data_IF_269716282930
#
_entry.id   IF_269716282930
#
_cell.length_a   1.000
_cell.length_b   1.000
_cell.length_c   1.000
_cell.angle_alpha   90.00
_cell.angle_beta   90.00
_cell.angle_gamma   90.00
#
_symmetry.space_group_name_H-M   'P 1'
#
loop_
_entity.id
_entity.type
_entity.pdbx_description
1 polymer ?
#
# COMPACT_ATOMS: atom_id res chain seq x y z
N UNK A 1 -22.40 39.71 0.01
CA UNK A 1 -22.06 38.82 -1.19
C UNK A 1 -21.71 37.73 -0.77
N UNK A 2 -22.58 36.78 -0.80
CA UNK A 2 -22.66 35.53 -0.37
C UNK A 2 -21.36 34.67 -0.75
N UNK A 3 -20.80 34.24 -0.24
CA UNK A 3 -19.07 33.64 -0.35
C UNK A 3 -20.02 31.70 -0.66
N UNK A 4 -19.92 31.69 -1.65
CA UNK A 4 -21.18 30.13 -1.98
C UNK A 4 -19.79 29.38 -1.97
N UNK A 5 -18.99 28.57 -1.38
CA UNK A 5 -18.02 27.94 -1.20
C UNK A 5 -18.39 26.40 -2.36
N UNK A 6 -18.03 26.51 -3.54
CA UNK A 6 -18.58 25.60 -4.49
C UNK A 6 -17.32 24.29 -3.94
N UNK A 7 -18.59 23.56 -3.18
CA UNK A 7 -18.06 21.62 -3.06
C UNK A 7 -17.55 21.29 -4.54
N UNK A 8 -16.26 21.32 -5.09
CA UNK A 8 -16.02 20.57 -6.29
C UNK A 8 -16.09 19.27 -5.52
N UNK A 9 -17.08 18.52 -6.21
CA UNK A 9 -16.47 17.02 -6.37
C UNK A 9 -15.84 16.48 -7.27
N UNK A 10 -14.20 16.05 -6.80
CA UNK A 10 -13.47 15.52 -7.90
C UNK A 10 -13.87 14.07 -8.28
N UNK A 11 -13.96 13.62 -9.13
CA UNK A 11 -14.34 12.40 -9.09
C UNK A 11 -12.73 11.70 -9.75
N UNK A 12 -11.81 11.01 -9.45
CA UNK A 12 -10.57 10.74 -10.32
C UNK A 12 -11.28 8.91 -10.96
N UNK A 13 -11.31 9.04 -11.97
CA UNK A 13 -11.17 7.53 -12.15
C UNK A 13 -10.18 7.12 -12.76
N UNK A 14 -10.06 5.46 -12.04
CA UNK A 14 -8.41 5.17 -11.50
C UNK A 14 -8.99 3.38 -12.40
N UNK A 15 -7.53 3.37 -13.59
CA UNK A 15 -8.03 1.75 -13.79
C UNK A 15 -8.15 1.03 -13.01
N UNK A 16 -8.60 -0.23 -13.18
CA UNK A 16 -8.88 -1.44 -12.33
C UNK A 16 -7.43 -2.07 -12.20
N UNK A 17 -7.40 -2.18 -13.40
CA UNK A 17 -5.90 -3.16 -13.69
C UNK A 17 -4.91 -2.21 -12.60
N UNK A 18 -5.00 -1.12 -12.50
CA UNK A 18 -3.61 -0.53 -11.75
C UNK A 18 -3.80 -1.04 -10.23
N UNK A 19 -5.37 -0.62 -10.02
CA UNK A 19 -5.20 -1.25 -8.28
C UNK A 19 -5.25 -2.73 -7.68
N UNK A 20 -5.93 -3.32 -8.97
CA UNK A 20 -5.09 -5.06 -8.94
C UNK A 20 -3.81 -5.58 -8.77
N UNK A 21 -3.01 -4.82 -9.62
CA UNK A 21 -1.54 -4.91 -9.58
C UNK A 21 -1.10 -4.01 -8.28
N UNK A 22 -1.67 -2.79 -7.76
CA UNK A 22 -0.81 -2.37 -6.34
C UNK A 22 -1.54 -3.80 -5.44
N UNK A 23 -2.73 -4.04 -5.39
CA UNK A 23 -2.88 -4.99 -4.69
C UNK A 23 -2.23 -6.29 -4.07
N UNK A 24 -1.97 -6.83 -6.19
CA UNK A 24 -0.81 -8.05 -6.13
C UNK A 24 0.03 -7.71 -5.62
N UNK A 25 1.51 -6.82 -5.62
CA UNK A 25 2.13 -6.33 -5.28
C UNK A 25 2.28 -6.30 -3.71
N UNK A 26 1.28 -5.67 -3.07
CA UNK A 26 1.15 -5.93 -1.44
C UNK A 26 1.12 -7.25 -0.75
N UNK A 27 0.31 -7.84 -1.46
CA UNK A 27 -0.15 -9.57 -1.28
C UNK A 27 1.60 -10.24 -1.79
N UNK A 28 2.18 -10.21 -2.66
CA UNK A 28 3.36 -10.87 -2.65
C UNK A 28 4.69 -10.54 -1.68
N UNK A 29 4.27 -8.83 -1.67
CA UNK A 29 5.55 -8.68 -0.56
C UNK A 29 5.14 -8.90 1.07
N UNK A 30 3.89 -8.58 1.27
CA UNK A 30 3.54 -8.86 2.91
C UNK A 30 4.02 -11.11 3.02
N UNK A 31 3.20 -11.31 2.29
CA UNK A 31 3.51 -12.68 2.16
C UNK A 31 4.92 -13.35 2.10
N UNK A 32 5.65 -12.96 1.18
CA UNK A 32 7.29 -13.03 1.34
C UNK A 32 7.75 -12.12 2.77
N UNK A 33 7.65 -11.53 2.92
CA UNK A 33 7.89 -11.34 4.47
C UNK A 33 7.63 -11.87 5.56
N UNK A 34 6.14 -12.61 5.54
CA UNK A 34 5.72 -13.11 6.83
C UNK A 34 6.32 -14.79 6.90
N UNK A 35 6.26 -14.88 5.84
CA UNK A 35 7.10 -16.33 5.65
C UNK A 35 8.49 -16.50 6.23
N UNK A 36 9.41 -15.19 5.60
CA UNK A 36 11.04 -15.13 5.64
C UNK A 36 11.33 -15.23 7.30
N UNK A 37 10.03 -14.09 7.63
CA UNK A 37 10.25 -13.73 9.40
C UNK A 37 9.83 -14.88 10.07
N UNK A 38 8.53 -15.74 9.70
CA UNK A 38 8.10 -16.75 10.40
C UNK A 38 9.03 -18.08 10.35
N UNK A 39 10.00 -18.10 9.46
CA UNK A 39 10.52 -19.29 9.19
C UNK A 39 11.73 -18.69 10.27
N UNK A 40 12.52 -17.69 10.24
CA UNK A 40 13.55 -17.36 11.72
C UNK A 40 12.77 -17.03 12.96
N UNK A 41 12.07 -16.41 12.88
CA UNK A 41 11.12 -16.11 14.83
C UNK A 41 10.39 -17.49 15.34
N UNK A 42 10.13 -18.67 13.80
CA UNK A 42 9.12 -19.44 14.52
C UNK A 42 7.85 -19.14 15.41
N UNK A 43 7.34 -18.03 14.86
CA UNK A 43 6.22 -16.87 15.57
C UNK A 43 5.34 -16.42 14.70
N UNK A 44 4.12 -17.00 14.74
CA UNK A 44 2.97 -16.05 13.61
C UNK A 44 2.86 -14.49 13.91
N UNK A 45 3.00 -14.15 15.13
CA UNK A 45 2.66 -13.03 15.70
C UNK A 45 3.57 -12.05 15.23
N UNK A 46 5.21 -12.62 15.36
CA UNK A 46 6.01 -11.59 14.61
C UNK A 46 5.98 -11.32 13.52
N UNK A 47 5.70 -12.49 12.70
CA UNK A 47 5.74 -12.73 11.12
C UNK A 47 4.97 -11.44 10.50
N UNK A 48 3.15 -11.85 11.88
CA UNK A 48 2.19 -10.71 10.93
C UNK A 48 2.74 -9.49 11.75
N UNK A 49 3.05 -8.87 12.45
CA UNK A 49 3.81 -7.59 12.97
C UNK A 49 4.89 -6.99 11.51
N UNK A 50 5.54 -7.79 11.85
CA UNK A 50 7.05 -8.11 10.12
C UNK A 50 6.14 -7.51 9.11
N UNK A 51 5.49 -8.28 8.32
CA UNK A 51 4.63 -7.77 7.16
C UNK A 51 3.50 -6.83 7.28
N UNK A 52 3.08 -6.35 8.13
CA UNK A 52 2.59 -5.11 8.47
C UNK A 52 3.77 -4.17 8.04
N UNK A 53 4.36 -3.97 9.01
CA UNK A 53 5.43 -2.91 9.09
C UNK A 53 6.57 -2.38 7.63
N UNK A 54 6.69 -3.64 7.10
CA UNK A 54 7.42 -4.04 5.63
C UNK A 54 6.37 -3.28 4.81
N UNK A 55 5.16 -3.75 4.04
CA UNK A 55 4.22 -3.27 3.28
C UNK A 55 4.25 -2.06 3.38
N UNK A 56 4.09 -1.30 5.18
CA UNK A 56 3.95 0.13 5.13
C UNK A 56 5.35 0.56 4.62
N UNK A 57 6.42 -0.21 4.49
CA UNK A 57 7.60 0.46 4.56
C UNK A 57 8.06 0.67 3.60
N UNK A 58 8.03 -0.31 2.18
CA UNK A 58 8.31 -0.44 0.98
C UNK A 58 6.55 0.56 0.28
N UNK A 59 6.09 1.04 0.80
CA UNK A 59 5.03 1.86 0.15
C UNK A 59 5.61 3.59 0.17
N UNK A 60 6.28 3.32 1.69
CA UNK A 60 6.67 4.83 2.10
C UNK A 60 8.31 5.19 0.96
N UNK A 61 8.86 4.35 0.39
CA UNK A 61 10.20 4.14 -0.56
C UNK A 61 10.26 5.24 -1.81
N UNK A 62 10.20 6.61 -2.17
CA UNK A 62 10.30 8.05 -2.68
C UNK A 62 10.02 6.65 -4.19
N UNK A 63 10.98 5.86 -4.61
CA UNK A 63 10.71 5.75 -5.93
C UNK A 63 9.31 4.51 -6.34
N UNK A 64 8.56 4.54 -5.02
CA UNK A 64 7.25 4.39 -5.82
C UNK A 64 6.23 5.39 -6.08
N UNK A 65 6.77 6.54 -5.76
CA UNK A 65 6.21 8.01 -5.74
C UNK A 65 6.69 8.66 -7.00
N UNK A 66 7.27 8.36 -8.36
CA UNK A 66 7.32 8.71 -9.18
C UNK A 66 6.38 8.25 -10.50
N UNK A 67 5.07 9.00 -10.65
CA UNK A 67 3.93 9.25 -11.76
C UNK A 67 3.06 9.82 -11.06
N UNK A 68 3.34 11.02 -10.77
CA UNK A 68 2.35 12.60 -10.92
C UNK A 68 2.89 13.60 -11.90
N UNK A 69 3.13 13.66 -12.77
CA UNK A 69 3.05 14.92 -13.82
C UNK A 69 1.69 14.95 -14.24
#
# INVERSE_FOLDING_TARGET
>A
MLNRKNDQIVIHIIKGSTIKRFLILDLVTGTGIFYIVKFISSSALIAFISSLMGTESIKKIPKFKNNTN
#
